data_IF_781064524157
#
_entry.id   IF_781064524157
#
_cell.length_a   1.000
_cell.length_b   1.000
_cell.length_c   1.000
_cell.angle_alpha   90.00
_cell.angle_beta   90.00
_cell.angle_gamma   90.00
#
_symmetry.space_group_name_H-M   'P 1'
#
loop_
_entity.id
_entity.type
_entity.pdbx_description
1 polymer ?
#
# COMPACT_ATOMS: atom_id res chain seq x y z
N UNK A 1 -5.12 46.00 26.38
CA UNK A 1 -6.37 44.92 26.23
C UNK A 1 -6.18 44.34 24.91
N UNK A 2 -5.36 43.15 25.24
CA UNK A 2 -5.55 42.00 23.85
C UNK A 2 -5.94 40.70 24.53
N UNK A 3 -6.92 40.33 23.77
CA UNK A 3 -7.65 39.16 24.04
C UNK A 3 -6.98 37.74 23.15
N UNK A 4 -6.35 37.08 23.65
CA UNK A 4 -5.82 36.19 22.18
C UNK A 4 -6.93 35.42 21.67
N UNK A 5 -6.17 34.90 20.38
CA UNK A 5 -7.44 34.02 19.66
C UNK A 5 -5.90 33.27 19.48
N UNK A 6 -6.13 31.78 20.00
CA UNK A 6 -4.98 30.43 19.95
C UNK A 6 -6.52 30.07 18.86
N UNK A 7 -5.93 29.79 17.82
CA UNK A 7 -6.73 29.33 16.51
C UNK A 7 -5.97 28.00 16.19
N UNK A 8 -6.22 26.76 16.48
CA UNK A 8 -6.04 25.67 16.12
C UNK A 8 -5.88 25.07 14.88
N UNK A 9 -4.76 25.39 14.02
CA UNK A 9 -4.69 25.40 12.54
C UNK A 9 -3.67 24.87 11.80
N UNK A 10 -3.38 23.52 12.50
CA UNK A 10 -2.48 22.64 12.28
C UNK A 10 -2.83 21.67 11.40
N UNK A 11 -4.26 21.40 11.40
CA UNK A 11 -4.93 20.06 10.92
C UNK A 11 -4.88 20.21 9.29
N UNK A 12 -5.57 21.08 8.70
CA UNK A 12 -5.58 21.47 7.40
C UNK A 12 -4.38 21.35 6.10
N UNK A 13 -3.76 22.17 6.81
CA UNK A 13 -2.48 22.02 5.86
C UNK A 13 -2.33 20.27 4.90
N UNK A 14 -2.27 19.16 5.97
CA UNK A 14 -1.68 17.64 5.82
C UNK A 14 -2.46 17.29 4.55
N UNK A 15 -3.14 17.60 4.07
CA UNK A 15 -4.05 16.92 2.77
C UNK A 15 -3.53 17.12 1.35
N UNK A 16 -2.52 18.22 1.28
CA UNK A 16 -1.90 18.35 0.20
C UNK A 16 -0.43 18.19 -0.40
N UNK A 17 -0.15 17.42 0.82
CA UNK A 17 1.16 16.83 0.07
C UNK A 17 1.35 16.03 -1.01
N UNK A 18 1.51 15.85 -1.68
CA UNK A 18 2.01 14.82 -2.47
C UNK A 18 3.19 13.49 -1.74
N UNK A 19 2.00 12.55 -1.78
CA UNK A 19 2.98 11.42 -0.82
C UNK A 19 4.30 10.91 -2.05
N UNK A 20 5.77 10.60 -1.23
CA UNK A 20 6.34 10.01 -2.57
C UNK A 20 6.43 8.84 -1.57
N UNK A 21 6.04 7.77 -1.12
CA UNK A 21 6.37 6.94 -0.92
C UNK A 21 7.06 5.32 -1.71
N UNK A 22 7.72 5.47 -2.73
CA UNK A 22 8.20 4.46 -3.59
C UNK A 22 9.43 4.39 -3.48
N UNK A 23 10.09 3.41 -3.30
CA UNK A 23 11.65 3.50 -3.52
C UNK A 23 11.65 2.79 -4.50
N UNK A 24 12.19 2.62 -5.90
CA UNK A 24 12.38 2.34 -6.74
C UNK A 24 13.73 1.01 -7.38
N UNK A 25 13.82 0.23 -7.36
CA UNK A 25 15.11 -0.59 -7.69
C UNK A 25 15.41 -1.08 -8.71
N UNK A 26 15.87 -0.24 -9.78
CA UNK A 26 16.96 -0.10 -11.08
C UNK A 26 17.57 -0.58 -11.61
N UNK A 27 17.57 -1.39 -12.50
CA UNK A 27 19.06 -2.33 -13.15
C UNK A 27 18.62 -3.03 -13.87
N UNK A 28 19.40 -3.44 -14.72
CA UNK A 28 19.17 -4.51 -15.83
C UNK A 28 18.73 -6.05 -15.10
N UNK A 29 18.77 -6.92 -15.99
CA UNK A 29 18.12 -8.29 -15.58
C UNK A 29 19.65 -9.11 -14.83
N UNK A 30 19.31 -9.84 -13.46
CA UNK A 30 20.72 -10.20 -12.81
C UNK A 30 21.34 -9.25 -12.34
N UNK A 31 21.17 -8.00 -11.95
CA UNK A 31 21.90 -7.37 -11.44
C UNK A 31 21.67 -6.94 -9.48
N UNK A 32 20.72 -7.59 -9.14
CA UNK A 32 20.45 -8.15 -7.76
C UNK A 32 19.33 -7.33 -7.00
N UNK A 33 18.49 -6.89 -7.93
CA UNK A 33 17.14 -5.55 -7.84
C UNK A 33 16.09 -6.45 -6.31
N UNK A 34 15.81 -7.04 -6.90
CA UNK A 34 15.17 -8.18 -5.97
C UNK A 34 16.03 -8.72 -4.83
N UNK A 35 17.17 -9.12 -4.36
CA UNK A 35 17.42 -9.07 -3.49
C UNK A 35 18.11 -8.00 -2.49
N UNK A 36 18.84 -7.45 -3.18
CA UNK A 36 18.74 -5.47 -2.74
C UNK A 36 17.53 -5.25 -1.95
N UNK A 37 16.16 -5.26 -2.55
CA UNK A 37 15.06 -4.90 -2.30
C UNK A 37 14.34 -5.78 -1.25
N UNK A 38 14.57 -6.82 -1.24
CA UNK A 38 14.04 -7.83 -0.06
C UNK A 38 15.16 -7.49 1.45
N UNK A 39 16.31 -7.64 1.39
CA UNK A 39 17.54 -7.14 2.19
C UNK A 39 17.12 -5.86 2.77
N UNK A 40 17.03 -4.83 1.73
CA UNK A 40 16.50 -3.80 2.77
C UNK A 40 15.20 -3.50 3.14
N UNK A 41 14.13 -4.52 2.58
CA UNK A 41 12.54 -4.61 3.84
C UNK A 41 13.03 -5.68 5.09
N UNK A 42 13.86 -6.23 5.11
CA UNK A 42 14.41 -6.93 5.90
C UNK A 42 14.80 -6.41 7.12
N UNK A 43 15.73 -5.60 6.89
CA UNK A 43 16.27 -4.15 7.56
C UNK A 43 15.53 -3.11 8.08
N UNK A 44 14.31 -2.89 7.61
CA UNK A 44 13.67 -2.46 7.96
C UNK A 44 12.62 -2.86 9.18
N UNK A 45 12.51 -4.22 8.89
CA UNK A 45 11.76 -5.12 9.82
C UNK A 45 12.73 -4.79 11.13
N UNK A 46 13.57 -5.32 11.18
CA UNK A 46 14.45 -5.64 12.13
C UNK A 46 15.29 -4.14 12.97
N UNK A 47 14.54 -3.10 12.11
CA UNK A 47 15.79 -2.00 12.78
C UNK A 47 15.04 -1.79 14.09
N UNK A 48 13.99 -1.87 14.46
CA UNK A 48 13.38 -1.37 15.96
C UNK A 48 13.90 -3.01 16.46
N UNK A 49 13.68 -4.17 16.14
CA UNK A 49 14.08 -5.08 17.32
C UNK A 49 15.62 -4.95 17.18
N UNK A 50 16.74 -4.78 16.48
CA UNK A 50 18.22 -4.63 16.92
C UNK A 50 18.42 -3.29 17.78
N UNK A 51 17.69 -2.18 17.35
CA UNK A 51 17.30 -1.32 18.01
C UNK A 51 17.07 -1.34 20.00
N UNK A 52 16.35 -2.37 19.91
CA UNK A 52 15.93 -2.72 21.18
C UNK A 52 17.31 -3.51 22.00
N UNK A 53 17.76 -4.21 21.39
CA UNK A 53 19.23 -5.25 21.66
C UNK A 53 20.24 -5.13 21.60
N UNK A 54 20.03 -3.33 21.29
CA UNK A 54 21.50 -2.59 21.40
C UNK A 54 22.84 -3.00 20.23
N UNK A 55 22.52 -3.69 19.42
CA UNK A 55 23.03 -4.42 18.56
C UNK A 55 23.56 -3.84 17.02
N UNK A 56 23.22 -2.45 17.33
CA UNK A 56 22.99 -1.60 15.50
C UNK A 56 24.33 -0.84 16.41
N UNK A 57 26.26 -0.63 16.03
CA UNK A 57 26.91 -0.06 16.44
C UNK A 57 27.25 0.99 14.93
N UNK A 58 26.41 1.30 13.88
CA UNK A 58 26.57 2.20 13.25
C UNK A 58 26.02 3.57 13.06
N UNK A 59 26.89 4.24 14.18
CA UNK A 59 26.51 5.51 14.63
C UNK A 59 26.04 6.72 13.27
N UNK A 60 26.10 6.54 11.96
CA UNK A 60 25.67 7.56 11.30
C UNK A 60 23.99 7.12 10.63
N UNK A 61 23.60 5.97 11.15
CA UNK A 61 22.12 5.80 10.32
C UNK A 61 21.16 5.78 11.86
N UNK A 62 22.17 5.74 13.37
CA UNK A 62 21.53 5.41 14.32
C UNK A 62 20.64 7.53 14.41
N UNK A 63 21.02 8.49 13.87
CA UNK A 63 20.69 10.19 14.07
C UNK A 63 19.18 9.91 13.94
N UNK A 64 18.87 9.16 12.62
CA UNK A 64 17.15 9.80 11.89
C UNK A 64 16.19 8.74 12.55
N UNK A 65 16.14 7.59 13.17
CA UNK A 65 14.90 6.82 13.49
C UNK A 65 14.96 6.65 14.98
N UNK A 66 15.92 6.52 15.66
CA UNK A 66 16.03 6.53 16.96
C UNK A 66 14.98 7.88 17.77
N UNK A 67 15.09 9.27 17.59
CA UNK A 67 14.49 9.34 18.28
C UNK A 67 12.98 9.42 18.27
N UNK A 68 12.70 9.13 17.22
CA UNK A 68 11.16 9.56 16.25
C UNK A 68 10.03 8.17 16.56
N UNK A 69 10.89 7.28 17.18
CA UNK A 69 9.74 5.89 17.16
C UNK A 69 9.41 5.22 16.33
N UNK A 70 10.09 5.07 15.00
CA UNK A 70 9.30 4.63 14.08
C UNK A 70 9.34 3.28 13.30
N UNK A 71 8.32 2.50 13.47
CA UNK A 71 8.55 1.14 13.42
C UNK A 71 7.71 0.57 12.01
N UNK A 72 7.84 -0.46 11.67
CA UNK A 72 7.68 -1.15 10.04
C UNK A 72 7.01 -2.28 9.90
N UNK A 73 6.27 -2.84 9.35
CA UNK A 73 5.49 -3.71 9.16
C UNK A 73 5.82 -4.64 7.74
N UNK A 74 6.49 -5.73 7.56
CA UNK A 74 6.39 -5.55 6.05
C UNK A 74 5.74 -6.87 5.86
N UNK A 75 5.04 -6.90 4.45
CA UNK A 75 4.45 -8.05 3.92
C UNK A 75 5.29 -9.12 3.19
N UNK A 76 4.91 -10.67 2.76
CA UNK A 76 5.55 -10.83 1.46
C UNK A 76 5.33 -10.44 0.45
N UNK A 77 6.70 -10.61 -0.01
CA UNK A 77 7.02 -10.05 -1.57
C UNK A 77 5.98 -10.23 -2.98
N UNK A 78 5.30 -9.26 -3.29
CA UNK A 78 4.19 -9.81 -4.54
C UNK A 78 5.49 -10.05 -5.93
N UNK A 79 5.32 -11.15 -6.55
CA UNK A 79 6.03 -10.96 -7.83
C UNK A 79 4.43 -10.64 -8.91
N UNK A 80 4.96 -9.49 -9.55
CA UNK A 80 4.09 -8.90 -10.03
C UNK A 80 3.91 -10.23 -11.84
N UNK A 81 4.80 -10.42 -12.12
CA UNK A 81 4.89 -11.31 -13.07
C UNK A 81 3.85 -12.55 -13.54
N UNK A 82 3.82 -12.86 -12.17
CA UNK A 82 2.86 -13.91 -11.66
C UNK A 82 1.49 -13.48 -11.68
N UNK A 83 1.01 -12.72 -11.91
CA UNK A 83 -0.28 -11.92 -11.60
C UNK A 83 -0.84 -12.82 -12.48
N UNK A 84 -2.46 -13.31 -12.58
CA UNK A 84 -3.04 -13.38 -13.67
C UNK A 84 -3.87 -12.49 -14.14
N UNK A 85 -4.67 -12.79 -15.36
CA UNK A 85 -5.72 -11.74 -15.57
C UNK A 85 -7.08 -11.42 -14.76
N UNK A 86 -7.25 -12.07 -13.87
CA UNK A 86 -8.26 -11.61 -12.98
C UNK A 86 -7.81 -11.44 -11.50
N UNK A 87 -6.24 -11.69 -11.37
CA UNK A 87 -5.49 -10.62 -10.25
C UNK A 87 -5.23 -9.30 -10.33
N UNK A 88 -5.65 -8.53 -9.43
CA UNK A 88 -5.54 -7.39 -9.30
C UNK A 88 -4.26 -7.33 -7.76
N UNK A 89 -3.36 -5.85 -7.68
CA UNK A 89 -2.50 -5.95 -7.12
C UNK A 89 -3.13 -5.24 -5.48
N UNK A 90 -4.35 -4.72 -5.24
CA UNK A 90 -5.01 -4.32 -4.06
C UNK A 90 -5.48 -5.71 -3.48
N UNK A 91 -6.18 -6.49 -4.47
CA UNK A 91 -6.51 -7.67 -3.89
C UNK A 91 -5.50 -8.68 -3.40
N UNK A 92 -4.11 -8.97 -3.82
CA UNK A 92 -2.88 -9.14 -3.60
C UNK A 92 -2.65 -9.03 -1.93
N UNK A 93 -2.64 -7.79 -2.26
CA UNK A 93 -1.74 -7.14 -0.65
C UNK A 93 -3.25 -7.44 0.43
N UNK A 94 -4.41 -7.34 -0.04
CA UNK A 94 -5.25 -7.55 0.98
C UNK A 94 -5.18 -9.43 1.75
N UNK A 95 -4.55 -10.32 0.81
CA UNK A 95 -4.82 -11.44 1.00
C UNK A 95 -3.61 -11.99 1.66
N UNK A 96 -2.63 -11.10 1.60
CA UNK A 96 -1.12 -11.12 2.23
C UNK A 96 -1.53 -10.30 3.62
N UNK A 97 -1.71 -9.07 3.72
CA UNK A 97 -2.50 -8.97 5.64
C UNK A 97 -2.95 -9.36 6.05
N UNK A 98 -3.97 -10.55 5.37
CA UNK A 98 -4.76 -11.35 6.14
C UNK A 98 -4.20 -12.67 6.44
N UNK A 99 -3.41 -13.20 5.74
CA UNK A 99 -2.23 -14.40 5.96
C UNK A 99 -1.47 -13.99 6.57
N UNK A 100 -1.19 -13.14 6.85
CA UNK A 100 0.03 -12.17 8.16
C UNK A 100 -0.48 -12.08 9.37
N UNK A 101 -1.59 -11.28 9.38
CA UNK A 101 -2.88 -11.22 10.40
C UNK A 101 -2.83 -12.42 11.28
N UNK A 102 -3.66 -13.72 10.34
CA UNK A 102 -3.93 -15.04 10.95
C UNK A 102 -2.67 -15.65 11.44
N UNK A 103 -1.52 -15.61 11.47
CA UNK A 103 -0.10 -16.07 11.77
C UNK A 103 0.40 -15.36 12.76
N UNK A 104 -0.11 -13.82 12.88
CA UNK A 104 0.98 -13.44 14.32
C UNK A 104 -0.40 -13.69 15.09
N UNK A 105 -1.99 -13.73 14.87
CA UNK A 105 -2.93 -14.09 15.71
C UNK A 105 -2.38 -15.32 16.66
N UNK A 106 -2.55 -16.37 15.67
CA UNK A 106 -2.11 -17.91 16.22
C UNK A 106 -0.58 -17.67 17.39
N UNK A 107 0.42 -16.97 17.41
CA UNK A 107 1.63 -16.83 18.23
C UNK A 107 1.03 -16.21 19.24
N UNK A 108 0.41 -15.21 19.34
CA UNK A 108 0.03 -14.01 20.62
C UNK A 108 -1.19 -15.06 21.77
N UNK A 109 -1.53 -16.09 21.49
CA UNK A 109 -2.68 -16.17 21.92
C UNK A 109 -2.15 -17.24 23.07
N UNK A 110 -0.69 -17.35 23.24
CA UNK A 110 0.20 -17.73 24.78
C UNK A 110 0.62 -16.90 25.62
N UNK A 111 -0.33 -15.16 25.31
CA UNK A 111 0.34 -14.16 26.15
C UNK A 111 -0.95 -13.47 26.66
N UNK A 112 -0.80 -12.78 27.83
CA UNK A 112 -2.21 -12.15 28.75
C UNK A 112 -2.21 -11.18 27.83
N UNK A 113 -3.02 -10.99 26.94
CA UNK A 113 -3.63 -9.68 26.14
C UNK A 113 -4.82 -9.09 27.44
N UNK A 114 -5.06 -8.17 27.34
CA UNK A 114 -6.03 -7.74 27.89
C UNK A 114 -7.09 -7.83 26.59
N UNK A 115 -7.72 -9.11 27.01
CA UNK A 115 -8.59 -10.05 25.68
C UNK A 115 -9.79 -8.70 24.89
N UNK A 116 -10.40 -7.89 25.99
CA UNK A 116 -11.42 -7.27 25.33
C UNK A 116 -10.99 -5.95 24.72
N UNK A 117 -9.89 -5.07 24.40
CA UNK A 117 -9.51 -4.71 23.46
C UNK A 117 -8.79 -4.95 22.14
N UNK A 118 -8.55 -6.37 22.64
CA UNK A 118 -7.89 -7.07 21.09
C UNK A 118 -9.49 -7.32 20.17
N UNK A 119 -10.19 -7.99 21.13
CA UNK A 119 -11.59 -7.95 20.66
C UNK A 119 -12.12 -7.25 20.01
N UNK A 120 -12.67 -5.59 20.50
CA UNK A 120 -12.54 -4.70 19.78
C UNK A 120 -12.18 -4.52 18.28
N UNK A 121 -10.78 -4.07 18.38
CA UNK A 121 -9.77 -4.44 17.47
C UNK A 121 -9.90 -4.89 16.20
N UNK A 122 -10.14 -6.04 16.54
CA UNK A 122 -10.32 -7.54 15.21
C UNK A 122 -11.78 -7.34 14.91
N UNK A 123 -12.76 -7.05 15.86
CA UNK A 123 -14.23 -6.61 15.15
C UNK A 123 -13.92 -5.61 14.06
N UNK A 124 -13.61 -4.52 14.44
CA UNK A 124 -13.02 -3.63 13.77
C UNK A 124 -11.93 -3.52 12.80
N UNK A 125 -11.19 -4.42 12.80
CA UNK A 125 -9.83 -4.62 11.57
C UNK A 125 -11.15 -5.71 10.23
N UNK A 126 -11.91 -6.63 11.12
CA UNK A 126 -12.69 -7.63 9.79
C UNK A 126 -13.74 -6.93 9.43
N UNK A 127 -14.62 -5.70 9.57
CA UNK A 127 -15.94 -4.67 8.89
C UNK A 127 -14.70 -4.26 8.15
N UNK A 128 -13.37 -3.61 8.67
CA UNK A 128 -12.55 -2.87 7.17
C UNK A 128 -12.23 -3.67 5.74
N UNK A 129 -11.70 -5.20 6.31
CA UNK A 129 -11.76 -6.07 5.68
C UNK A 129 -12.49 -6.27 4.30
N UNK A 130 -14.29 -6.46 5.04
CA UNK A 130 -15.34 -6.69 4.31
C UNK A 130 -15.54 -5.47 3.17
N UNK A 131 -15.14 -4.38 4.21
CA UNK A 131 -16.00 -3.01 3.62
C UNK A 131 -15.12 -2.80 2.10
N UNK A 132 -13.42 -2.95 2.21
CA UNK A 132 -12.48 -2.96 1.17
C UNK A 132 -12.78 -3.30 -0.22
N UNK A 133 -12.90 -4.93 0.58
CA UNK A 133 -13.37 -6.52 -0.79
C UNK A 133 -14.86 -5.91 -1.34
N UNK A 134 -15.65 -5.00 -0.60
CA UNK A 134 -17.01 -4.92 -1.41
C UNK A 134 -17.10 -3.95 -2.42
N UNK A 135 -16.28 -2.82 -1.91
CA UNK A 135 -16.34 -1.78 -2.67
C UNK A 135 -14.87 -2.49 -4.19
N UNK A 136 -14.23 -2.61 -4.15
CA UNK A 136 -13.02 -3.09 -4.95
C UNK A 136 -13.74 -4.48 -5.88
N UNK A 137 -14.88 -5.04 -5.50
CA UNK A 137 -15.70 -6.11 -6.19
C UNK A 137 -16.64 -5.11 -6.93
N UNK A 138 -17.24 -4.03 -6.17
CA UNK A 138 -17.99 -2.95 -7.15
C UNK A 138 -17.20 -2.52 -7.99
N UNK A 139 -16.05 -2.19 -8.07
CA UNK A 139 -15.36 -1.51 -9.47
C UNK A 139 -15.23 -2.27 -10.59
N UNK A 140 -14.97 -3.69 -10.36
CA UNK A 140 -14.64 -4.63 -10.79
C UNK A 140 -15.99 -4.99 -11.71
N UNK A 141 -16.45 -4.97 -11.20
CA UNK A 141 -18.23 -5.17 -11.81
C UNK A 141 -18.41 -4.68 -12.63
N UNK A 142 -18.40 -3.21 -12.67
CA UNK A 142 -18.83 -1.72 -13.15
C UNK A 142 -17.68 -1.49 -14.48
N UNK A 143 -16.83 -1.96 -14.54
CA UNK A 143 -15.78 -2.14 -15.80
C UNK A 143 -16.67 -3.16 -16.67
N UNK A 144 -17.60 -3.88 -17.01
CA UNK A 144 -17.96 -5.07 -17.78
C UNK A 144 -19.44 -4.62 -17.74
N UNK A 145 -20.22 -3.75 -17.68
CA UNK A 145 -20.87 -2.94 -17.90
C UNK A 145 -20.95 -1.16 -18.97
N UNK A 146 -20.54 -1.67 -20.17
CA UNK A 146 -20.46 -0.78 -21.24
C UNK A 146 -21.42 -0.54 -21.98
N UNK A 147 -23.11 0.10 -21.28
CA UNK A 147 -24.11 0.13 -22.42
C UNK A 147 -24.45 1.98 -22.09
N UNK A 148 -23.97 2.52 -23.60
CA UNK A 148 -24.73 3.56 -24.04
C UNK A 148 -25.24 4.88 -23.30
N UNK A 149 -24.25 5.68 -24.10
CA UNK A 149 -24.57 7.40 -24.04
C UNK A 149 -24.92 8.40 -23.09
N UNK A 150 -26.27 8.38 -22.31
CA UNK A 150 -26.64 9.51 -21.66
C UNK A 150 -26.44 8.70 -19.65
N UNK A 151 -26.37 7.57 -19.61
CA UNK A 151 -25.97 6.83 -18.02
C UNK A 151 -24.65 6.96 -17.77
N UNK A 152 -23.74 6.90 -19.20
CA UNK A 152 -22.04 7.22 -18.73
C UNK A 152 -21.75 8.15 -17.96
N UNK A 153 -22.36 9.28 -17.99
CA UNK A 153 -21.66 10.74 -17.59
C UNK A 153 -22.01 9.62 -15.62
N UNK A 154 -22.93 9.70 -15.82
CA UNK A 154 -23.43 9.02 -14.14
C UNK A 154 -22.09 7.76 -13.73
N UNK A 155 -22.94 7.01 -14.66
CA UNK A 155 -22.03 6.10 -13.94
C UNK A 155 -19.75 6.27 -13.79
N UNK A 156 -19.73 7.20 -14.82
CA UNK A 156 -18.11 7.85 -14.67
C UNK A 156 -18.57 8.30 -13.25
N UNK A 157 -19.09 9.12 -12.82
CA UNK A 157 -19.35 9.78 -11.53
C UNK A 157 -19.60 9.15 -10.12
N UNK A 158 -20.24 7.69 -10.39
CA UNK A 158 -20.38 6.57 -9.69
C UNK A 158 -18.96 5.72 -9.29
N UNK A 159 -18.12 5.88 -10.34
CA UNK A 159 -16.69 5.00 -10.54
C UNK A 159 -16.04 5.76 -9.65
N UNK A 160 -16.03 7.16 -10.17
CA UNK A 160 -15.13 8.05 -9.10
C UNK A 160 -15.64 8.19 -8.14
N UNK A 161 -16.67 8.12 -7.53
CA UNK A 161 -16.73 7.76 -6.21
C UNK A 161 -16.13 6.08 -5.11
N UNK A 162 -16.91 5.63 -6.08
CA UNK A 162 -16.31 4.12 -5.51
C UNK A 162 -14.74 3.88 -5.73
N UNK A 163 -14.17 4.91 -6.31
CA UNK A 163 -12.57 4.33 -6.25
C UNK A 163 -11.98 5.52 -4.85
N UNK A 164 -12.85 7.03 -4.83
CA UNK A 164 -12.80 7.51 -3.85
C UNK A 164 -12.58 6.96 -2.51
N UNK A 165 -13.75 6.19 -2.27
CA UNK A 165 -14.51 5.29 -0.96
C UNK A 165 -13.35 4.48 -0.99
N UNK A 166 -12.78 3.42 -1.88
CA UNK A 166 -12.01 2.12 -2.20
C UNK A 166 -10.76 2.54 -1.10
N UNK A 167 -10.00 3.83 -1.52
CA UNK A 167 -8.73 4.24 -0.97
C UNK A 167 -8.92 4.93 0.39
N UNK A 168 -10.34 5.43 0.64
CA UNK A 168 -10.60 5.81 2.28
C UNK A 168 -10.41 5.22 2.87
N UNK A 169 -10.85 4.02 3.06
CA UNK A 169 -11.50 2.77 3.29
C UNK A 169 -10.18 1.46 3.68
N UNK A 170 -8.99 1.79 2.47
CA UNK A 170 -7.91 1.04 2.23
C UNK A 170 -6.94 1.61 3.33
N UNK A 171 -6.99 2.74 3.49
CA UNK A 171 -6.12 4.00 4.28
C UNK A 171 -6.75 3.80 6.04
N UNK A 172 -8.11 3.70 6.18
CA UNK A 172 -8.33 3.53 7.72
C UNK A 172 -7.84 1.38 7.94
N UNK A 173 -8.00 0.95 6.87
CA UNK A 173 -8.16 -0.31 6.98
C UNK A 173 -6.19 -0.77 7.43
N UNK A 174 -5.61 -0.05 6.77
CA UNK A 174 -4.17 -0.11 7.00
C UNK A 174 -3.50 0.69 8.10
N UNK A 175 -4.34 1.62 8.95
CA UNK A 175 -4.29 2.03 10.18
C UNK A 175 -4.63 1.20 11.44
N UNK A 176 -5.91 0.21 10.91
CA UNK A 176 -6.29 -0.53 12.13
C UNK A 176 -5.24 -1.53 12.29
N UNK A 177 -5.30 -1.82 10.53
CA UNK A 177 -4.01 -3.64 10.89
C UNK A 177 -2.65 -2.99 11.44
N UNK A 178 -2.35 -2.24 11.05
CA UNK A 178 -1.34 -1.55 11.95
C UNK A 178 -1.11 -1.43 13.47
N UNK A 179 -2.52 -1.31 13.81
CA UNK A 179 -2.49 -0.90 15.42
C UNK A 179 -2.51 -2.38 16.02
N UNK A 180 -3.11 -2.94 15.42
CA UNK A 180 -3.14 -4.66 16.00
C UNK A 180 -2.11 -5.56 16.11
N UNK A 181 -1.10 -5.41 14.46
CA UNK A 181 0.18 -5.65 14.59
C UNK A 181 1.83 -4.75 15.48
N UNK A 182 0.83 -4.04 16.32
CA UNK A 182 1.94 -3.75 17.35
C UNK A 182 2.45 -4.78 18.28
N UNK A 183 3.70 -5.15 18.42
CA UNK A 183 4.60 -5.97 18.91
C UNK A 183 3.90 -5.47 20.77
N UNK A 184 3.72 -7.08 21.51
CA UNK A 184 3.52 -6.93 22.69
C UNK A 184 5.33 -6.43 23.79
N UNK A 185 4.43 -4.81 24.15
CA UNK A 185 5.53 -4.24 24.54
C UNK A 185 5.90 -3.11 23.73
N UNK A 186 5.48 -3.03 22.58
CA UNK A 186 5.50 -1.20 21.99
C UNK A 186 4.83 -0.21 22.89
N UNK A 187 3.85 -0.72 23.59
CA UNK A 187 2.93 0.01 24.32
C UNK A 187 4.09 1.22 25.63
N UNK A 188 5.21 0.53 25.90
CA UNK A 188 5.86 0.94 26.39
C UNK A 188 7.18 1.83 25.54
N UNK A 189 7.18 2.07 24.81
CA UNK A 189 7.76 2.97 23.81
C UNK A 189 6.73 3.80 23.22
N UNK A 190 6.61 5.24 23.02
CA UNK A 190 6.20 6.06 22.21
C UNK A 190 6.12 5.92 20.69
N UNK A 191 5.81 4.93 20.11
CA UNK A 191 5.51 4.47 18.39
C UNK A 191 4.63 5.61 17.75
N UNK A 192 5.75 6.59 17.19
CA UNK A 192 4.93 7.91 16.91
C UNK A 192 4.69 7.61 15.19
N UNK A 193 5.47 6.89 14.76
CA UNK A 193 4.86 6.03 13.20
C UNK A 193 4.77 5.35 12.76
N UNK A 194 3.79 4.39 12.46
CA UNK A 194 4.21 2.65 12.24
C UNK A 194 4.04 2.98 10.47
N UNK A 195 4.59 2.10 9.42
CA UNK A 195 4.35 1.62 8.55
C UNK A 195 4.22 0.50 8.16
N UNK A 196 3.28 0.02 6.23
CA UNK A 196 3.49 -0.62 5.83
C UNK A 196 3.80 -1.00 4.58
N UNK A 197 5.24 -1.75 4.46
CA UNK A 197 6.01 -1.88 3.40
C UNK A 197 5.82 -3.19 2.77
N UNK A 198 5.45 -2.89 1.48
CA UNK A 198 4.88 -3.49 0.62
C UNK A 198 6.46 -3.57 -0.60
N UNK A 199 6.73 -4.81 -1.21
CA UNK A 199 7.61 -5.47 -2.20
C UNK A 199 6.76 -6.08 -3.21
N UNK A 200 7.26 -4.95 -4.73
CA UNK A 200 6.47 -5.25 -5.87
C UNK A 200 6.95 -5.95 -6.41
N UNK A 201 7.73 -6.93 -6.99
CA UNK A 201 8.88 -7.37 -8.01
C UNK A 201 8.73 -7.54 -9.40
N UNK A 202 9.29 -7.61 -10.29
CA UNK A 202 9.08 -7.80 -11.64
C UNK A 202 7.71 -7.48 -12.77
N UNK A 203 7.47 -5.85 -12.09
CA UNK A 203 6.23 -5.53 -12.63
C UNK A 203 6.76 -5.07 -14.54
N UNK A 204 8.10 -4.60 -14.96
CA UNK A 204 8.12 -4.93 -16.43
C UNK A 204 8.46 -6.32 -17.45
N UNK A 205 8.41 -7.31 -16.16
CA UNK A 205 7.66 -8.61 -17.11
C UNK A 205 6.43 -8.98 -17.28
N UNK A 206 5.61 -8.10 -16.67
CA UNK A 206 3.96 -8.46 -17.01
C UNK A 206 3.72 -7.70 -18.23
N UNK A 207 4.06 -8.09 -19.44
CA UNK A 207 3.67 -7.31 -20.44
C UNK A 207 2.24 -6.75 -20.75
N UNK A 208 1.29 -7.32 -20.28
CA UNK A 208 0.20 -7.65 -21.07
C UNK A 208 -0.45 -6.87 -19.46
N UNK A 209 -0.59 -6.71 -18.13
CA UNK A 209 -0.71 -6.19 -16.63
C UNK A 209 0.17 -5.11 -16.47
N UNK A 210 1.39 -4.75 -16.71
CA UNK A 210 2.26 -3.93 -15.68
C UNK A 210 1.68 -2.48 -16.03
N UNK A 211 1.14 -1.80 -17.05
CA UNK A 211 1.12 -0.30 -16.93
C UNK A 211 -0.41 -0.27 -15.69
N UNK A 212 -1.58 -1.31 -16.03
CA UNK A 212 -2.88 -1.27 -15.25
C UNK A 212 -2.18 -1.57 -13.73
N UNK A 213 -1.23 -2.80 -13.38
CA UNK A 213 -1.04 -2.72 -11.84
C UNK A 213 -0.02 -1.74 -11.31
N UNK A 214 0.45 -0.71 -12.41
CA UNK A 214 1.07 0.44 -11.91
C UNK A 214 -0.05 1.53 -11.69
N UNK A 215 -1.10 1.07 -12.48
CA UNK A 215 -2.12 2.70 -12.19
C UNK A 215 -2.77 2.01 -10.83
N UNK A 216 -3.20 0.97 -10.70
CA UNK A 216 -3.16 0.48 -9.55
C UNK A 216 -2.46 0.82 -8.58
N UNK A 217 -1.50 0.49 -8.33
CA UNK A 217 -0.72 0.86 -7.14
C UNK A 217 -0.86 2.54 -7.37
N UNK A 218 -0.70 3.43 -8.16
CA UNK A 218 -0.61 5.03 -7.53
C UNK A 218 -1.98 5.17 -7.57
N UNK A 219 -2.77 4.51 -7.84
CA UNK A 219 -4.46 4.82 -7.35
C UNK A 219 -4.84 5.02 -6.03
N UNK A 220 -4.11 3.34 -5.64
CA UNK A 220 -5.08 2.74 -4.04
C UNK A 220 -3.85 2.85 -3.30
N UNK A 221 -2.57 2.25 -3.52
CA UNK A 221 -1.76 2.09 -2.41
C UNK A 221 -0.59 2.99 -2.10
N UNK A 222 -0.69 4.71 -2.96
CA UNK A 222 -0.20 5.86 -2.21
C UNK A 222 -1.14 6.20 -1.36
N UNK A 223 -0.87 6.01 -0.07
CA UNK A 223 -1.67 6.76 0.69
C UNK A 223 -0.73 6.56 1.98
N UNK A 224 -0.93 7.36 2.77
CA UNK A 224 0.14 7.55 4.47
C UNK A 224 -0.01 5.95 4.76
N UNK A 225 1.30 6.14 5.83
CA UNK A 225 1.42 4.72 6.56
C UNK A 225 1.89 3.43 5.24
N UNK A 226 2.22 3.76 4.36
CA UNK A 226 2.43 2.59 3.38
C UNK A 226 3.35 3.02 2.68
N UNK A 227 4.58 2.08 2.32
CA UNK A 227 5.87 2.20 2.03
C UNK A 227 6.02 0.55 0.89
N UNK A 228 5.84 1.50 -0.29
CA UNK A 228 5.99 0.57 -1.61
C UNK A 228 7.91 0.72 -1.90
N UNK A 229 8.31 -1.02 -1.67
CA UNK A 229 9.37 -1.21 -2.67
C UNK A 229 9.47 -2.01 -4.22
N UNK A 230 8.95 -1.28 -5.05
CA UNK A 230 9.38 -1.25 -6.30
C UNK A 230 10.48 -1.80 -7.20
N UNK A 231 10.57 -2.94 -7.68
CA UNK A 231 11.72 -3.59 -8.56
C UNK A 231 11.01 -3.95 -9.71
N UNK A 232 12.11 -3.36 -10.87
CA UNK A 232 11.49 -3.54 -12.61
C UNK A 232 13.07 -2.80 -13.19
N UNK A 233 12.97 -3.18 -14.41
CA UNK A 233 13.79 -2.69 -15.51
C UNK A 233 12.97 -1.19 -15.83
N UNK A 234 14.08 -0.17 -15.41
CA UNK A 234 13.29 1.30 -15.64
C UNK A 234 13.41 1.35 -17.59
N UNK A 235 14.12 1.20 -18.48
CA UNK A 235 13.88 1.05 -19.87
C UNK A 235 12.99 0.17 -20.59
N UNK A 236 12.36 -1.28 -19.67
CA UNK A 236 11.63 -2.04 -20.15
C UNK A 236 10.06 -1.99 -19.10
N UNK A 237 9.93 -0.81 -18.04
CA UNK A 237 8.75 -0.54 -17.63
C UNK A 237 8.43 0.33 -18.78
N UNK A 238 8.89 1.23 -19.17
CA UNK A 238 8.81 2.32 -19.74
C UNK A 238 8.41 1.95 -21.61
N UNK A 239 8.88 1.20 -22.18
CA UNK A 239 8.09 0.42 -23.47
C UNK A 239 6.70 -0.11 -23.30
N UNK A 240 6.61 -1.02 -21.86
CA UNK A 240 5.28 -1.42 -21.85
C UNK A 240 4.19 -0.07 -21.46
N UNK A 241 4.38 0.77 -20.79
CA UNK A 241 3.46 2.53 -20.54
C UNK A 241 3.90 2.74 -21.90
N UNK A 242 4.47 2.42 -22.76
CA UNK A 242 4.29 3.40 -24.01
C UNK A 242 3.66 2.47 -25.04
N UNK A 243 3.97 1.76 -25.16
CA UNK A 243 2.87 0.56 -25.80
C UNK A 243 0.88 0.70 -25.44
N UNK A 244 1.20 0.57 -24.45
CA UNK A 244 -0.35 1.20 -23.75
C UNK A 244 -1.19 2.35 -24.19
N UNK A 245 -0.17 3.47 -24.24
CA UNK A 245 -0.65 4.97 -24.74
C UNK A 245 -0.48 4.46 -26.59
N UNK A 246 0.20 4.19 -27.16
CA UNK A 246 -0.08 3.68 -28.35
C UNK A 246 -1.15 3.26 -28.81
N UNK A 247 -1.72 1.81 -28.37
CA UNK A 247 -2.64 0.94 -28.25
C UNK A 247 -4.12 1.99 -27.82
N UNK A 248 -4.03 2.65 -27.23
CA UNK A 248 -4.63 3.76 -26.72
C UNK A 248 -4.97 4.93 -28.10
N UNK A 249 -4.23 5.43 -28.71
CA UNK A 249 -4.48 6.55 -29.81
C UNK A 249 -4.59 5.51 -30.92
N UNK A 250 -4.01 4.55 -31.04
CA UNK A 250 -4.36 3.85 -32.28
C UNK A 250 -6.32 3.06 -32.14
N UNK A 251 -6.60 3.02 -31.34
CA UNK A 251 -8.28 2.79 -31.26
C UNK A 251 -8.94 4.08 -31.21
N UNK A 252 -8.75 5.27 -31.22
CA UNK A 252 -9.67 6.56 -30.96
C UNK A 252 -9.15 6.95 -32.61
N UNK A 253 -8.51 6.25 -33.33
CA UNK A 253 -8.59 6.96 -34.53
C UNK A 253 -9.13 5.65 -35.58
N UNK A 254 -9.49 4.70 -35.04
CA UNK A 254 -10.01 3.69 -35.98
C UNK A 254 -11.52 4.06 -35.69
N UNK A 255 -12.13 4.98 -34.91
CA UNK A 255 -13.32 4.91 -34.31
C UNK A 255 -14.14 6.20 -35.18
N UNK A 256 -13.14 7.32 -35.27
CA UNK A 256 -13.94 8.32 -36.12
C UNK A 256 -14.00 8.04 -38.27
N UNK A 257 -14.11 6.50 -38.55
CA UNK A 257 -14.23 5.81 -39.74
C UNK A 257 -15.89 4.85 -40.06
N UNK A 258 -16.69 5.39 -39.15
CA UNK A 258 -17.85 5.28 -39.45
C UNK A 258 -19.09 6.12 -39.54
#
# INVERSE_FOLDING_TARGET
EQSGLSGNDGTILRNNKQLYNIIFFTGERGSGKTSTMLSYMEFLKDYFRKEKAGRIKNDNLKFSFEKQGVMFTGLEYIDASSLDEKEDILGTVLSKMLKKWLEEEKKTFGGIIKEYDYEHKKRKLQKLFSKVYEERRKLLCSDSILEEDSEMFMDNLKNMSLTFNLKNYFQELVISYLDIMKYPGAELLTVQSHFLVLCVDDLDMNITKGFQLLEQIRKYLMIPNVIILLSANYEQLNRVCNNHYFKAFDRTKSGDIT
#
